data_IF_054215344601
#
_entry.id   IF_054215344601
#
_cell.length_a   1.000
_cell.length_b   1.000
_cell.length_c   1.000
_cell.angle_alpha   90.00
_cell.angle_beta   90.00
_cell.angle_gamma   90.00
#
_symmetry.space_group_name_H-M   'P 1'
#
loop_
_entity.id
_entity.type
_entity.pdbx_description
1 polymer ?
#
# COMPACT_ATOMS: atom_id res chain seq x y z
N UNK A 1 -14.93 21.75 7.17
CA UNK A 1 -15.94 22.56 6.74
C UNK A 1 -16.31 23.63 7.74
N UNK A 2 -15.97 23.49 9.58
CA UNK A 2 -16.20 25.06 10.21
C UNK A 2 -15.69 26.09 9.97
N UNK A 3 -14.33 26.04 9.77
CA UNK A 3 -13.34 27.25 9.21
C UNK A 3 -13.94 28.06 8.37
N UNK A 4 -14.24 27.17 7.40
CA UNK A 4 -14.76 27.73 5.54
C UNK A 4 -16.40 28.41 5.87
N UNK A 5 -16.77 27.80 7.20
CA UNK A 5 -18.20 28.48 7.18
C UNK A 5 -18.15 29.58 7.98
N UNK A 6 -17.37 29.37 9.03
CA UNK A 6 -17.30 30.43 9.61
C UNK A 6 -16.40 31.85 8.69
N UNK A 7 -15.68 31.31 7.94
CA UNK A 7 -15.11 32.84 6.82
C UNK A 7 -15.91 33.41 6.21
N UNK A 8 -17.28 32.58 5.97
CA UNK A 8 -18.03 32.88 4.93
C UNK A 8 -19.58 33.25 5.35
N UNK A 9 -19.32 33.33 6.71
CA UNK A 9 -20.81 33.48 7.43
C UNK A 9 -22.00 33.07 6.69
N UNK A 10 -21.78 31.57 6.48
CA UNK A 10 -22.52 30.74 6.13
C UNK A 10 -22.59 29.20 6.80
N UNK A 11 -23.98 28.61 7.15
CA UNK A 11 -24.04 27.36 7.60
C UNK A 11 -22.76 26.38 7.10
N UNK A 12 -22.55 25.29 8.38
CA UNK A 12 -21.36 24.42 7.77
C UNK A 12 -22.73 23.11 6.27
N UNK A 13 -23.67 23.22 7.13
CA UNK A 13 -24.48 22.42 6.20
C UNK A 13 -24.57 22.58 4.63
N UNK A 14 -24.93 24.48 5.01
CA UNK A 14 -24.38 25.10 3.04
C UNK A 14 -23.25 24.87 2.82
N UNK A 15 -22.19 25.06 3.20
CA UNK A 15 -21.09 24.90 2.79
C UNK A 15 -20.89 23.36 2.26
N UNK A 16 -21.50 22.48 2.95
CA UNK A 16 -21.35 21.12 2.42
C UNK A 16 -22.67 20.35 1.23
N UNK A 17 -23.42 21.32 1.40
CA UNK A 17 -24.70 20.91 0.66
C UNK A 17 -23.63 21.63 -1.01
N UNK A 18 -23.34 23.12 -1.50
CA UNK A 18 -22.69 23.53 -2.31
C UNK A 18 -21.11 22.87 -2.35
N UNK A 19 -19.87 22.51 -1.42
CA UNK A 19 -19.22 21.53 -2.70
C UNK A 19 -19.60 20.48 -2.76
N UNK A 20 -20.67 19.41 -2.29
CA UNK A 20 -21.25 18.33 -2.71
C UNK A 20 -21.86 18.13 -3.81
N UNK A 21 -23.00 19.15 -4.07
CA UNK A 21 -23.79 19.10 -5.15
C UNK A 21 -23.54 20.16 -6.29
N UNK A 22 -22.93 21.45 -6.02
CA UNK A 22 -22.86 22.68 -7.22
C UNK A 22 -21.62 22.47 -7.60
N UNK A 23 -20.01 22.22 -6.66
CA UNK A 23 -19.02 22.28 -6.94
C UNK A 23 -18.04 21.15 -7.22
N UNK A 24 -19.42 19.99 -6.74
CA UNK A 24 -18.54 18.46 -6.72
C UNK A 24 -17.28 17.63 -6.35
N UNK A 25 -17.03 19.19 -5.17
CA UNK A 25 -15.59 18.58 -4.52
C UNK A 25 -15.84 17.31 -3.23
N UNK A 26 -15.09 16.68 -3.16
CA UNK A 26 -15.54 15.92 -2.41
C UNK A 26 -14.18 16.02 -0.80
N UNK A 27 -15.00 15.11 0.29
CA UNK A 27 -14.02 15.19 1.33
C UNK A 27 -12.69 13.66 1.36
N UNK A 28 -11.63 14.07 0.44
CA UNK A 28 -10.77 12.91 0.30
C UNK A 28 -9.81 12.95 1.84
N UNK A 29 -9.57 11.82 2.07
CA UNK A 29 -8.44 12.00 3.00
C UNK A 29 -7.23 12.49 2.71
N UNK A 30 -6.90 13.16 3.77
CA UNK A 30 -5.37 14.04 3.30
C UNK A 30 -4.34 12.55 3.68
N UNK A 31 -3.70 11.84 2.37
CA UNK A 31 -2.52 10.66 2.42
C UNK A 31 -1.21 11.44 2.88
N UNK A 32 -0.57 10.98 4.44
CA UNK A 32 0.89 11.58 4.41
C UNK A 32 1.58 10.89 3.58
N UNK A 33 2.36 10.92 2.82
CA UNK A 33 2.92 10.12 1.43
C UNK A 33 4.52 10.90 1.73
N UNK A 34 5.88 10.33 1.73
CA UNK A 34 6.79 11.27 1.62
C UNK A 34 7.15 11.76 0.65
N UNK A 35 7.23 13.46 0.39
CA UNK A 35 7.34 14.02 -0.26
C UNK A 35 9.03 14.03 -1.03
N UNK A 36 8.59 13.87 -2.22
CA UNK A 36 9.62 13.36 -3.38
C UNK A 36 10.56 14.46 -3.62
N UNK A 37 11.92 14.44 -3.45
CA UNK A 37 13.05 15.48 -4.33
C UNK A 37 12.81 15.23 -5.38
N UNK A 38 12.96 16.38 -5.96
CA UNK A 38 12.97 16.64 -7.53
C UNK A 38 14.01 15.70 -7.97
N UNK A 39 15.24 15.41 -7.94
CA UNK A 39 16.19 14.41 -8.13
C UNK A 39 15.36 12.96 -8.00
N UNK A 40 14.95 12.79 -6.78
CA UNK A 40 13.71 11.37 -6.79
C UNK A 40 13.29 11.46 -7.72
N UNK A 41 12.08 12.32 -8.64
CA UNK A 41 11.62 12.31 -9.33
C UNK A 41 11.84 12.00 -10.68
N UNK A 42 12.77 13.17 -10.87
CA UNK A 42 14.16 12.44 -12.40
C UNK A 42 14.12 11.23 -12.78
N UNK A 43 14.98 10.82 -11.30
CA UNK A 43 15.17 9.67 -11.40
C UNK A 43 14.50 7.91 -11.26
N UNK A 44 13.37 8.71 -10.97
CA UNK A 44 11.88 7.51 -11.10
C UNK A 44 11.56 7.67 -12.21
N UNK A 45 11.33 8.52 -12.90
CA UNK A 45 10.62 8.74 -14.39
C UNK A 45 12.16 7.96 -15.02
N UNK A 46 13.02 8.43 -14.66
CA UNK A 46 14.14 7.35 -16.04
C UNK A 46 14.01 5.81 -15.98
N UNK A 47 13.93 5.60 -14.28
CA UNK A 47 13.97 3.96 -14.32
C UNK A 47 12.08 2.99 -14.96
N UNK A 48 11.41 4.19 -14.78
CA UNK A 48 9.74 3.77 -15.29
C UNK A 48 9.89 3.83 -17.03
N UNK A 49 10.70 4.28 -17.67
CA UNK A 49 11.01 4.15 -19.19
C UNK A 49 11.55 3.34 -19.56
N UNK A 50 12.74 3.21 -18.78
CA UNK A 50 13.51 1.82 -18.85
C UNK A 50 12.69 0.32 -18.51
N UNK A 51 11.42 0.14 -17.43
CA UNK A 51 11.24 -0.68 -17.27
C UNK A 51 9.41 -0.52 -18.53
N UNK A 52 9.38 0.63 -18.83
CA UNK A 52 8.22 0.33 -19.90
C UNK A 52 8.29 -0.32 -21.02
N UNK A 53 10.35 0.29 -21.43
CA UNK A 53 10.82 -0.30 -22.22
C UNK A 53 11.00 -1.66 -22.92
N UNK A 54 11.12 -2.21 -21.43
CA UNK A 54 11.32 -3.51 -21.45
C UNK A 54 9.54 -4.45 -21.37
N UNK A 55 8.82 -3.85 -21.03
CA UNK A 55 7.63 -4.71 -21.29
C UNK A 55 7.00 -4.26 -22.41
N UNK A 56 7.20 -3.53 -23.32
CA UNK A 56 7.14 -3.15 -24.91
C UNK A 56 7.62 -4.12 -26.16
N UNK A 57 8.86 -4.26 -25.57
CA UNK A 57 9.40 -5.66 -26.16
C UNK A 57 8.92 -6.94 -25.35
N UNK A 58 8.08 -7.10 -24.84
CA UNK A 58 7.31 -8.12 -24.42
C UNK A 58 7.89 -9.26 -23.43
N UNK A 59 9.05 -8.65 -22.90
CA UNK A 59 9.91 -9.73 -22.17
C UNK A 59 9.72 -9.45 -20.69
N UNK A 60 8.76 -9.27 -20.22
CA UNK A 60 8.15 -9.53 -18.84
C UNK A 60 8.33 -10.86 -18.05
N UNK A 61 8.02 -11.63 -18.81
CA UNK A 61 8.40 -13.35 -18.18
C UNK A 61 9.58 -13.28 -17.68
N UNK A 62 10.51 -12.34 -17.74
CA UNK A 62 12.39 -12.52 -17.72
C UNK A 62 12.21 -11.86 -16.62
N UNK A 63 10.67 -11.31 -15.72
CA UNK A 63 11.48 -10.07 -14.26
C UNK A 63 10.70 -11.26 -13.23
N UNK A 64 12.03 -11.22 -12.75
CA UNK A 64 11.45 -11.70 -11.14
C UNK A 64 10.85 -10.40 -10.27
N UNK A 65 9.99 -10.54 -9.47
CA UNK A 65 9.59 -9.47 -9.06
C UNK A 65 9.97 -9.98 -7.15
N UNK A 66 11.24 -9.12 -6.56
CA UNK A 66 10.86 -10.36 -5.10
C UNK A 66 10.96 -8.64 -4.02
N UNK A 67 10.34 -8.61 -3.15
CA UNK A 67 10.26 -7.93 -1.98
C UNK A 67 10.31 -9.08 -0.34
N UNK A 68 10.85 -7.93 0.86
CA UNK A 68 10.62 -8.31 2.06
C UNK A 68 9.19 -7.58 2.60
N UNK A 69 8.50 -8.73 3.35
CA UNK A 69 7.55 -7.80 3.96
C UNK A 69 7.11 -9.27 5.61
N UNK A 70 7.21 -7.62 6.70
CA UNK A 70 7.26 -8.14 8.02
C UNK A 70 6.06 -8.68 8.21
N UNK A 71 5.79 -10.14 8.64
CA UNK A 71 4.26 -10.63 9.50
C UNK A 71 4.42 -10.12 10.44
N UNK A 72 3.33 -10.15 11.25
CA UNK A 72 2.77 -9.62 12.64
C UNK A 72 2.27 -10.78 12.80
N UNK A 73 2.50 -11.83 13.44
CA UNK A 73 1.54 -12.99 13.92
C UNK A 73 0.48 -12.71 14.44
N UNK A 74 0.25 -11.93 15.58
CA UNK A 74 -0.93 -11.22 16.58
C UNK A 74 -0.21 -9.71 15.85
N UNK A 75 -1.82 -9.26 14.49
CA UNK A 75 -1.79 -7.89 14.20
C UNK A 75 -2.85 -7.66 15.21
N UNK A 76 -2.60 -6.26 15.80
CA UNK A 76 -3.26 -5.62 16.38
C UNK A 76 -4.63 -5.02 15.56
N UNK A 77 -5.82 -5.06 15.65
CA UNK A 77 -6.62 -4.64 14.70
C UNK A 77 -6.78 -3.98 14.31
N UNK A 78 -6.67 -3.84 12.72
CA UNK A 78 -6.43 -2.52 12.12
C UNK A 78 -7.66 -2.29 11.68
N UNK A 79 -8.56 -1.28 11.86
CA UNK A 79 -9.83 -0.44 11.94
C UNK A 79 -9.74 0.17 10.48
N UNK A 80 -8.83 -0.07 9.65
CA UNK A 80 -9.09 0.31 8.20
C UNK A 80 -9.10 -1.26 7.31
N UNK A 81 -8.29 -2.27 7.64
CA UNK A 81 -8.86 -2.87 6.69
C UNK A 81 -9.66 -4.47 6.98
N UNK A 82 -10.18 -4.44 8.74
CA UNK A 82 -11.12 -5.43 9.35
C UNK A 82 -12.48 -4.48 9.58
N UNK A 83 -12.99 -3.73 8.58
CA UNK A 83 -14.43 -3.09 8.67
C UNK A 83 -15.12 -4.34 7.95
N UNK A 84 -16.37 -4.90 9.22
CA UNK A 84 -17.44 -5.74 8.63
C UNK A 84 -18.55 -4.91 8.88
N UNK A 85 -19.24 -4.69 8.04
CA UNK A 85 -19.90 -4.10 7.90
C UNK A 85 -21.24 -5.07 8.83
N UNK A 86 -21.52 -4.89 9.86
CA UNK A 86 -22.60 -5.40 10.81
C UNK A 86 -23.87 -4.24 11.02
N UNK A 87 -24.75 -4.92 11.57
CA UNK A 87 -26.17 -4.35 11.85
C UNK A 87 -25.41 -3.77 13.47
N UNK A 88 -26.59 -2.67 13.97
CA UNK A 88 -26.36 -2.22 15.12
C UNK A 88 -26.51 -3.71 16.07
N UNK A 89 -25.81 -3.61 16.86
CA UNK A 89 -25.98 -4.62 18.52
C UNK A 89 -25.14 -6.15 17.91
N UNK A 90 -24.45 -5.94 16.90
CA UNK A 90 -23.81 -7.52 16.43
C UNK A 90 -22.31 -7.52 16.64
N UNK A 91 -22.10 -8.20 17.28
CA UNK A 91 -20.45 -8.63 17.62
C UNK A 91 -19.41 -9.25 16.54
N UNK A 92 -18.14 -9.13 16.53
CA UNK A 92 -17.55 -8.72 15.39
C UNK A 92 -16.67 -10.27 15.28
N UNK A 93 -16.88 -11.07 14.11
CA UNK A 93 -16.36 -12.53 14.06
C UNK A 93 -14.30 -12.44 13.70
N UNK A 94 -13.83 -13.35 14.01
CA UNK A 94 -12.83 -13.58 14.17
C UNK A 94 -12.46 -13.88 11.99
N UNK A 95 -11.15 -14.01 11.86
CA UNK A 95 -11.31 -13.60 10.48
C UNK A 95 -10.11 -14.32 10.07
N UNK A 96 -10.00 -15.51 9.20
CA UNK A 96 -8.71 -16.51 8.98
C UNK A 96 -8.08 -16.00 7.32
N UNK A 97 -7.19 -15.71 7.05
CA UNK A 97 -6.99 -15.27 5.66
C UNK A 97 -5.90 -16.45 5.00
N UNK A 98 -6.69 -17.40 4.22
CA UNK A 98 -5.91 -18.21 2.92
C UNK A 98 -5.36 -17.59 1.86
N UNK A 99 -4.48 -17.57 1.82
CA UNK A 99 -4.23 -17.49 0.40
C UNK A 99 -2.91 -18.12 -0.31
N UNK A 100 -3.58 -19.25 -1.46
CA UNK A 100 -2.72 -20.08 -2.29
C UNK A 100 -2.73 -19.59 -3.78
N UNK A 101 -1.45 -18.72 -4.23
CA UNK A 101 -1.84 -19.04 -6.11
C UNK A 101 -0.57 -18.35 -6.27
N UNK A 102 0.35 -19.47 -7.34
CA UNK A 102 1.33 -19.73 -8.21
C UNK A 102 2.16 -18.17 -7.63
N UNK A 103 2.91 -18.62 -6.88
CA UNK A 103 4.12 -17.14 -6.54
C UNK A 103 5.63 -18.08 -6.73
N UNK A 104 6.66 -17.69 -6.49
CA UNK A 104 7.91 -17.90 -6.72
C UNK A 104 8.23 -18.30 -5.27
N UNK A 105 8.72 -19.50 -4.95
CA UNK A 105 9.21 -19.57 -3.50
C UNK A 105 8.89 -18.57 -2.54
N UNK A 106 7.99 -18.87 -1.32
CA UNK A 106 7.94 -17.75 -0.50
C UNK A 106 8.71 -18.19 1.26
N UNK A 107 10.09 -17.74 1.19
CA UNK A 107 10.84 -17.59 2.39
C UNK A 107 10.76 -16.92 3.55
N UNK A 108 10.68 -17.71 4.53
CA UNK A 108 10.34 -17.10 5.83
C UNK A 108 11.90 -16.96 6.74
N UNK A 109 11.92 -15.88 6.77
CA UNK A 109 13.09 -15.44 7.48
C UNK A 109 12.73 -15.77 9.19
N UNK A 110 13.65 -16.35 9.90
CA UNK A 110 13.28 -16.49 11.40
C UNK A 110 13.33 -15.77 11.67
N UNK A 111 11.96 -15.68 13.31
CA UNK A 111 11.97 -14.76 13.87
C UNK A 111 12.85 -13.65 14.51
N UNK A 112 13.10 -12.38 14.62
CA UNK A 112 13.95 -11.50 15.12
C UNK A 112 15.21 -11.40 14.66
N UNK A 113 15.37 -11.87 13.07
CA UNK A 113 16.46 -11.92 12.23
C UNK A 113 16.41 -11.00 11.24
N UNK A 114 17.65 -9.67 11.54
CA UNK A 114 17.91 -8.81 10.84
C UNK A 114 18.83 -9.44 9.61
N UNK A 115 17.47 -9.30 8.04
CA UNK A 115 18.38 -9.98 6.83
C UNK A 115 19.74 -8.73 6.34
N UNK A 116 20.71 -9.13 6.35
CA UNK A 116 22.06 -8.64 6.37
C UNK A 116 22.37 -8.85 4.60
N UNK A 117 23.42 -7.97 3.94
CA UNK A 117 23.81 -9.22 2.84
C UNK A 117 24.17 -9.89 2.82
N UNK A 118 24.68 -10.81 3.34
CA UNK A 118 25.26 -11.84 3.88
C UNK A 118 24.16 -13.33 3.60
N UNK A 119 23.36 -12.70 4.54
CA UNK A 119 22.49 -13.56 5.06
C UNK A 119 21.46 -13.60 3.71
N UNK A 120 21.00 -12.29 2.57
CA UNK A 120 20.20 -12.25 1.78
C UNK A 120 21.18 -12.94 0.50
N UNK A 121 22.40 -13.25 0.35
CA UNK A 121 23.08 -13.84 -0.51
C UNK A 121 22.64 -15.25 -0.20
N UNK A 122 23.53 -15.62 0.25
CA UNK A 122 23.28 -17.19 0.67
C UNK A 122 21.98 -17.55 0.87
N UNK A 123 21.49 -17.31 2.18
CA UNK A 123 20.04 -18.16 2.31
C UNK A 123 18.82 -17.60 1.51
N UNK A 124 18.76 -16.57 1.13
CA UNK A 124 17.79 -16.21 -0.31
C UNK A 124 18.32 -16.59 -1.49
N UNK A 125 19.23 -15.33 -2.37
CA UNK A 125 19.09 -15.98 -3.82
C UNK A 125 19.91 -16.81 -4.28
N UNK A 126 21.04 -17.43 -3.44
CA UNK A 126 21.85 -18.88 -4.08
C UNK A 126 20.96 -20.29 -3.69
N UNK A 127 20.29 -20.32 -2.37
CA UNK A 127 19.58 -21.60 -1.99
C UNK A 127 17.97 -21.56 -2.60
N UNK A 128 17.21 -20.18 -2.99
CA UNK A 128 15.82 -20.15 -4.05
C UNK A 128 15.60 -19.58 -5.06
N UNK A 129 16.51 -18.37 -5.43
CA UNK A 129 16.45 -17.74 -6.92
C UNK A 129 17.83 -18.23 -7.91
N UNK A 130 18.67 -18.78 -7.24
CA UNK A 130 19.65 -19.08 -8.56
C UNK A 130 19.43 -20.70 -9.03
N UNK A 131 19.01 -21.32 -10.14
CA UNK A 131 18.64 -22.76 -10.65
C UNK A 131 20.22 -23.40 -9.88
#
# INVERSE_FOLDING_TARGET
MRNMASNLNISPTSVRRILKHEVRFYPHKICRIHTLAEKMKAHRYEKARKLLSIVWRGRTSNILFTHEKILTVNSTCNGQNNRQLLQRGQQRSEKASVNVRTKAPLVFAENNVTINEKYYQNEILLKVVVP
#
